data_IF_933866644631
#
_entry.id   IF_933866644631
#
_cell.length_a   1.000
_cell.length_b   1.000
_cell.length_c   1.000
_cell.angle_alpha   90.00
_cell.angle_beta   90.00
_cell.angle_gamma   90.00
#
_symmetry.space_group_name_H-M   'P 1'
#
loop_
_entity.id
_entity.type
_entity.pdbx_description
1 polymer ?
#
# COMPACT_ATOMS: atom_id res chain seq x y z
N UNK A 1 -13.02 -14.29 -0.61
CA UNK A 1 -12.73 -15.60 0.01
C UNK A 1 -10.79 -15.24 -0.09
N UNK A 2 -10.24 -14.98 1.17
CA UNK A 2 -8.69 -14.02 1.69
C UNK A 2 -8.08 -15.17 1.76
N UNK A 3 -7.31 -14.89 0.19
CA UNK A 3 -5.64 -15.28 0.45
C UNK A 3 -5.23 -15.18 1.31
N UNK A 4 -4.75 -15.73 2.55
CA UNK A 4 -3.82 -15.66 3.40
C UNK A 4 -2.67 -15.65 3.10
N UNK A 5 -1.88 -14.65 3.04
CA UNK A 5 -0.76 -13.94 2.79
C UNK A 5 0.23 -15.32 3.90
N UNK A 6 0.55 -16.13 2.93
CA UNK A 6 1.81 -17.34 3.80
C UNK A 6 2.82 -16.30 4.52
N UNK A 7 3.11 -16.07 5.73
CA UNK A 7 3.87 -15.49 6.83
C UNK A 7 5.23 -15.64 6.48
N UNK A 8 5.96 -15.48 5.49
CA UNK A 8 7.14 -14.52 5.15
C UNK A 8 7.19 -13.52 6.21
N UNK A 9 8.57 -13.26 6.61
CA UNK A 9 8.57 -12.10 7.18
C UNK A 9 8.93 -11.55 5.74
N UNK A 10 7.96 -10.48 5.37
CA UNK A 10 8.27 -9.04 4.89
C UNK A 10 9.21 -8.43 5.10
N UNK A 11 10.44 -7.73 4.58
CA UNK A 11 11.49 -6.98 4.91
C UNK A 11 10.39 -5.15 4.68
N UNK A 12 10.58 -4.88 6.35
CA UNK A 12 9.81 -3.48 6.07
C UNK A 12 8.09 -3.86 7.17
N UNK A 13 7.93 -4.61 7.25
CA UNK A 13 6.67 -5.16 8.17
C UNK A 13 7.22 -4.89 9.60
N UNK A 14 6.09 -3.75 10.30
CA UNK A 14 6.55 -4.05 11.59
C UNK A 14 5.42 -5.47 12.62
N UNK A 15 6.41 -6.18 13.60
CA UNK A 15 6.07 -7.27 13.62
C UNK A 15 4.85 -7.78 14.37
N UNK A 16 4.25 -5.99 14.92
CA UNK A 16 2.55 -6.39 15.61
C UNK A 16 1.97 -6.00 14.71
N UNK A 17 2.31 -5.33 12.89
CA UNK A 17 1.36 -4.64 12.20
C UNK A 17 0.29 -6.16 11.83
N UNK A 18 -0.68 -5.63 12.26
CA UNK A 18 -2.39 -6.25 11.51
C UNK A 18 -2.45 -6.09 10.36
N UNK A 19 -2.09 -7.44 9.80
CA UNK A 19 -2.79 -7.22 7.73
C UNK A 19 -4.21 -6.50 7.41
N UNK A 20 -4.76 -6.95 8.09
CA UNK A 20 -6.80 -6.63 8.17
C UNK A 20 -6.66 -5.06 9.16
N UNK A 21 -6.90 -4.14 8.94
CA UNK A 21 -7.46 -2.75 9.68
C UNK A 21 -8.85 -2.92 10.67
N UNK A 22 -9.12 -2.68 11.54
CA UNK A 22 -10.23 -2.75 12.07
C UNK A 22 -11.48 -2.69 11.61
N UNK A 23 -11.26 -1.91 10.51
CA UNK A 23 -12.82 -1.49 9.74
C UNK A 23 -12.42 -2.43 8.25
N UNK A 24 -11.73 -3.25 8.67
CA UNK A 24 -11.83 -4.41 7.18
C UNK A 24 -10.81 -4.17 5.83
N UNK A 25 -10.11 -2.77 5.68
CA UNK A 25 -8.90 -2.05 4.96
C UNK A 25 -7.81 -3.48 5.13
N UNK A 26 -7.39 -3.92 3.71
CA UNK A 26 -5.89 -5.34 3.51
C UNK A 26 -5.07 -3.48 3.40
N UNK A 27 -3.83 -3.50 5.05
CA UNK A 27 -2.91 -2.55 5.18
C UNK A 27 -1.81 -2.75 4.07
N UNK A 28 -1.88 -3.97 3.20
CA UNK A 28 -0.83 -3.77 2.43
C UNK A 28 -0.92 -3.76 1.03
N UNK A 29 -2.38 -3.03 0.24
CA UNK A 29 -2.37 -1.84 -0.44
C UNK A 29 -0.98 -1.35 -1.06
N UNK A 30 -0.59 -0.86 -1.65
CA UNK A 30 0.27 -0.06 -2.64
C UNK A 30 1.46 -0.70 -2.72
N UNK A 31 2.73 -0.01 -2.03
CA UNK A 31 4.14 -0.13 -2.12
C UNK A 31 4.33 -2.26 -1.73
N UNK A 32 3.98 -2.48 -0.83
CA UNK A 32 4.09 -3.62 0.01
C UNK A 32 3.27 -4.56 -1.51
N UNK A 33 2.00 -4.79 -1.88
CA UNK A 33 1.73 -5.56 -2.93
C UNK A 33 1.93 -4.98 -4.27
N UNK A 34 2.63 -3.95 -4.50
CA UNK A 34 3.30 -3.50 -5.81
C UNK A 34 4.68 -4.25 -5.90
N UNK A 35 5.21 -3.96 -5.01
CA UNK A 35 7.01 -4.07 -5.08
C UNK A 35 7.34 -5.84 -3.82
N UNK A 36 6.77 -6.67 -4.70
CA UNK A 36 6.83 -8.07 -3.94
C UNK A 36 8.87 -8.07 -4.04
N UNK A 37 8.97 -8.39 -2.73
CA UNK A 37 10.48 -8.80 -2.82
C UNK A 37 11.56 -7.66 -2.37
N UNK A 38 10.72 -6.27 -2.48
CA UNK A 38 11.72 -5.55 -2.15
C UNK A 38 11.76 -4.69 -0.57
N UNK A 39 12.28 -4.34 -0.28
CA UNK A 39 13.01 -3.98 1.60
C UNK A 39 12.18 -2.26 1.11
N UNK A 40 11.50 -2.20 2.42
CA UNK A 40 10.54 -0.88 2.47
C UNK A 40 10.26 -0.66 3.66
N UNK A 41 10.27 0.77 3.92
CA UNK A 41 9.81 1.38 5.52
C UNK A 41 8.55 2.24 5.00
N UNK A 42 7.31 1.87 5.20
CA UNK A 42 5.83 2.39 4.85
C UNK A 42 4.84 3.20 5.63
N UNK A 43 4.42 4.17 5.16
CA UNK A 43 3.21 4.46 5.61
C UNK A 43 1.73 4.58 4.89
N UNK A 44 0.78 3.55 5.69
CA UNK A 44 -0.70 3.39 4.37
C UNK A 44 -1.56 4.21 5.23
N UNK A 45 -2.34 5.18 4.60
CA UNK A 45 -3.64 5.84 5.38
C UNK A 45 -4.66 6.00 4.04
N UNK A 46 -5.81 5.74 4.66
CA UNK A 46 -6.90 5.63 4.09
C UNK A 46 -7.83 6.26 4.93
N UNK A 47 -8.69 6.85 4.53
CA UNK A 47 -10.41 7.55 5.43
C UNK A 47 -10.88 8.00 3.86
N UNK A 48 -12.49 8.65 4.29
CA UNK A 48 -13.24 9.19 3.71
C UNK A 48 -13.24 10.87 4.34
N UNK A 49 -12.82 11.62 3.35
CA UNK A 49 -13.51 13.53 3.70
C UNK A 49 -13.80 14.26 2.23
N UNK A 50 -14.68 14.73 2.71
CA UNK A 50 -15.23 16.03 1.53
C UNK A 50 -15.65 15.22 0.39
N UNK A 51 -16.28 14.61 0.67
CA UNK A 51 -16.93 13.12 -0.43
C UNK A 51 -16.14 12.64 -1.37
N UNK A 52 -14.94 12.55 -0.58
CA UNK A 52 -13.54 11.90 -1.24
C UNK A 52 -13.41 10.66 -0.76
N UNK A 53 -12.91 9.93 -1.51
CA UNK A 53 -12.16 8.29 -0.43
C UNK A 53 -10.59 8.73 -1.03
N UNK A 54 -9.89 9.01 0.16
CA UNK A 54 -8.32 9.28 0.28
C UNK A 54 -7.66 7.69 0.35
N UNK A 55 -6.67 6.95 -0.58
CA UNK A 55 -5.87 6.24 -0.36
C UNK A 55 -3.96 6.59 -0.64
N UNK A 56 -3.80 6.57 0.40
CA UNK A 56 -1.96 6.91 0.44
C UNK A 56 -1.19 5.66 0.45
N UNK A 57 -0.13 5.51 0.16
CA UNK A 57 0.74 4.68 0.51
C UNK A 57 2.60 5.53 -0.41
N UNK A 58 2.66 5.37 0.96
CA UNK A 58 4.58 6.32 0.86
C UNK A 58 5.35 5.77 1.74
N UNK A 59 6.67 5.48 1.31
CA UNK A 59 7.99 5.52 1.95
C UNK A 59 9.26 5.39 1.60
N UNK A 60 10.14 4.71 1.95
CA UNK A 60 11.41 4.44 1.20
C UNK A 60 11.76 3.08 0.69
N UNK A 61 11.94 2.77 -0.43
CA UNK A 61 12.87 1.54 -1.20
C UNK A 61 14.31 1.24 -1.40
N UNK A 62 13.94 -0.02 -1.19
CA UNK A 62 15.68 -0.28 -1.09
C UNK A 62 16.50 -0.69 0.02
N UNK A 63 17.61 -1.54 -0.50
CA UNK A 63 18.21 -1.76 1.58
C UNK A 63 19.20 -0.85 1.16
N UNK A 64 19.83 0.13 0.43
CA UNK A 64 19.96 1.18 0.75
C UNK A 64 19.16 2.74 1.10
N UNK A 65 17.96 2.61 0.89
CA UNK A 65 16.87 3.86 1.45
C UNK A 65 17.11 4.79 0.39
N UNK A 66 17.64 3.94 -1.24
CA UNK A 66 18.06 5.30 -2.69
C UNK A 66 16.68 5.57 -3.42
N UNK A 67 15.58 5.20 -2.75
CA UNK A 67 14.16 5.85 -3.33
C UNK A 67 12.94 6.17 -2.30
N UNK A 68 12.56 7.47 -2.54
CA UNK A 68 11.54 7.93 -1.83
C UNK A 68 10.16 7.86 -2.90
N UNK A 69 8.96 6.91 -2.47
CA UNK A 69 7.88 6.77 -3.56
C UNK A 69 6.87 7.34 -2.30
N UNK A 70 6.07 8.13 -2.70
CA UNK A 70 4.24 8.78 -2.49
C UNK A 70 3.50 8.65 -3.79
N UNK A 71 2.52 8.07 -3.21
CA UNK A 71 1.45 7.51 -4.54
C UNK A 71 -0.11 8.21 -3.45
N UNK A 72 -0.32 9.37 -3.68
CA UNK A 72 -1.46 9.77 -3.30
C UNK A 72 -2.85 9.84 -3.91
N UNK A 73 -3.71 9.03 -3.60
CA UNK A 73 -5.30 9.00 -4.48
C UNK A 73 -6.31 9.43 -3.74
N UNK A 74 -7.11 10.06 -5.02
CA UNK A 74 -8.61 10.60 -4.10
C UNK A 74 -9.61 10.32 -5.11
N UNK A 75 -10.50 9.72 -4.49
CA UNK A 75 -11.38 9.01 -5.66
C UNK A 75 -12.64 9.20 -5.50
N UNK A 76 -14.03 8.94 -6.14
CA UNK A 76 -15.61 9.56 -5.75
C UNK A 76 -16.03 8.50 -4.75
N UNK A 77 -17.05 9.46 -3.66
CA UNK A 77 -16.94 8.14 -2.42
C UNK A 77 -17.90 6.90 -2.87
N UNK A 78 -18.44 7.17 -4.09
CA UNK A 78 -19.16 5.40 -4.74
C UNK A 78 -17.75 4.70 -5.07
N UNK A 79 -16.86 5.25 -5.49
CA UNK A 79 -15.85 3.94 -5.57
C UNK A 79 -15.23 3.24 -4.13
N UNK A 80 -15.33 2.18 -3.80
CA UNK A 80 -15.27 0.99 -2.45
C UNK A 80 -13.61 1.19 -2.32
N UNK A 81 -13.43 0.71 -0.79
CA UNK A 81 -12.44 1.13 -0.48
C UNK A 81 -10.84 0.08 -1.16
N UNK A 82 -12.24 -1.15 -1.49
CA UNK A 82 -11.20 -2.02 -2.38
C UNK A 82 -10.74 -1.78 -3.91
N UNK A 83 -11.38 -1.12 -4.32
CA UNK A 83 -11.21 -0.29 -5.96
C UNK A 83 -10.73 0.69 -5.30
N UNK A 84 -10.27 1.30 -4.77
CA UNK A 84 -9.41 2.47 -4.60
C UNK A 84 -7.96 2.14 -4.12
N UNK A 85 -8.13 0.66 -3.30
CA UNK A 85 -6.67 0.30 -2.85
C UNK A 85 -5.90 -0.22 -4.04
N UNK A 86 -6.62 -1.07 -5.15
CA UNK A 86 -6.09 -1.55 -6.31
C UNK A 86 -5.78 -0.86 -6.88
N UNK A 87 -6.18 0.38 -7.27
CA UNK A 87 -6.22 1.49 -8.00
C UNK A 87 -4.54 2.17 -7.65
N UNK A 88 -4.16 2.08 -6.52
CA UNK A 88 -3.16 2.92 -5.95
C UNK A 88 -1.94 1.67 -6.29
N UNK A 89 -2.30 0.75 -5.84
CA UNK A 89 -1.12 -0.45 -6.34
C UNK A 89 -1.00 -0.40 -7.63
N UNK A 90 -1.91 -0.66 -8.31
CA UNK A 90 -1.28 -0.28 -10.04
C UNK A 90 -0.89 0.51 -10.15
N UNK A 91 -0.56 1.77 -9.95
CA UNK A 91 -0.37 3.05 -9.69
C UNK A 91 1.54 2.82 -9.42
N UNK A 92 1.25 2.00 -7.93
CA UNK A 92 2.77 1.73 -8.05
C UNK A 92 3.54 0.95 -8.69
N UNK A 93 2.96 -0.14 -9.14
CA UNK A 93 3.83 -1.15 -9.98
C UNK A 93 4.23 -0.66 -11.27
N UNK A 94 2.84 0.26 -12.19
CA UNK A 94 3.83 1.04 -12.99
C UNK A 94 4.66 1.72 -12.89
N UNK A 95 5.53 2.35 -11.53
CA UNK A 95 6.57 2.84 -11.35
C UNK A 95 8.04 1.96 -10.42
N UNK A 96 7.36 0.57 -11.05
CA UNK A 96 8.37 -0.42 -10.06
C UNK A 96 10.02 -0.38 -11.29
N UNK A 97 9.72 -0.32 -12.73
CA UNK A 97 10.96 0.00 -13.12
C UNK A 97 11.82 1.76 -12.42
N UNK A 98 11.35 2.35 -12.24
CA UNK A 98 11.92 3.31 -11.60
C UNK A 98 12.81 3.53 -9.98
N UNK A 99 11.91 2.78 -9.41
CA UNK A 99 12.44 1.91 -8.17
C UNK A 99 13.27 0.61 -7.72
N UNK A 100 13.05 0.22 -8.79
CA UNK A 100 14.06 -1.44 -8.61
C UNK A 100 15.47 -1.04 -8.66
#
# INVERSE_FOLDING_TARGET
>A
MSHRRTSAAQPGRHRDAQEIAADGVDQFFGIPDALPGSTWWIEQGWGSARERRIINTNGVIGDSRSHILVMLTSHPMAVTFWVATRAATSGVAALAGAVD
#
